data_IF_934178531402
#
_entry.id   IF_934178531402
#
_cell.length_a   1.000
_cell.length_b   1.000
_cell.length_c   1.000
_cell.angle_alpha   90.00
_cell.angle_beta   90.00
_cell.angle_gamma   90.00
#
_symmetry.space_group_name_H-M   'P 1'
#
loop_
_entity.id
_entity.type
_entity.pdbx_description
1 polymer ?
#
# COMPACT_ATOMS: atom_id res chain seq x y z
N UNK A 1 -50.86 43.74 -26.79
CA UNK A 1 -49.81 42.78 -27.50
C UNK A 1 -49.35 42.06 -26.00
N UNK A 2 -49.01 41.17 -26.01
CA UNK A 2 -48.83 40.00 -25.00
C UNK A 2 -49.74 40.04 -23.69
N UNK A 3 -50.49 39.29 -23.95
CA UNK A 3 -50.41 37.34 -23.53
C UNK A 3 -50.05 37.20 -22.02
N UNK A 4 -50.56 36.02 -21.14
CA UNK A 4 -50.94 35.32 -20.49
C UNK A 4 -50.78 35.68 -18.75
N UNK A 5 -51.34 35.72 -18.36
CA UNK A 5 -52.52 34.80 -17.59
C UNK A 5 -51.79 33.68 -16.74
N UNK A 6 -51.82 33.57 -15.91
CA UNK A 6 -52.84 32.36 -15.01
C UNK A 6 -52.76 32.29 -13.30
N UNK A 7 -53.71 32.33 -12.68
CA UNK A 7 -54.28 32.09 -11.58
C UNK A 7 -53.66 31.78 -10.38
N UNK A 8 -53.96 32.54 -9.16
CA UNK A 8 -54.61 31.46 -8.05
C UNK A 8 -54.65 30.75 -7.22
N UNK A 9 -54.64 30.39 -6.17
CA UNK A 9 -54.45 29.18 -5.04
C UNK A 9 -54.27 29.81 -3.79
N UNK A 10 -55.38 30.11 -3.49
CA UNK A 10 -55.97 30.55 -1.79
C UNK A 10 -57.00 29.86 -2.02
N UNK A 11 -56.92 28.90 -1.35
CA UNK A 11 -58.19 28.13 -0.29
C UNK A 11 -57.83 27.27 0.20
N UNK A 12 -57.91 27.91 1.44
CA UNK A 12 -57.42 27.29 2.77
C UNK A 12 -58.78 25.00 2.70
N UNK A 13 -57.76 24.62 3.47
CA UNK A 13 -58.76 23.46 4.32
C UNK A 13 -57.27 22.98 5.46
N UNK A 14 -57.42 23.66 6.71
CA UNK A 14 -57.37 23.14 7.82
C UNK A 14 -58.94 22.54 7.88
N UNK A 15 -58.73 20.93 8.41
CA UNK A 15 -59.36 19.81 8.95
C UNK A 15 -59.08 18.38 8.47
N UNK A 16 -58.54 17.89 9.52
CA UNK A 16 -58.14 16.19 9.35
C UNK A 16 -57.28 15.38 10.55
N UNK A 17 -57.74 15.60 12.13
CA UNK A 17 -57.52 14.98 12.59
C UNK A 17 -58.26 13.15 12.12
N UNK A 18 -57.45 12.91 12.02
CA UNK A 18 -57.93 10.80 12.34
C UNK A 18 -56.71 10.00 11.42
N UNK A 19 -56.43 9.38 12.56
CA UNK A 19 -55.88 8.34 12.19
C UNK A 19 -55.03 7.25 10.95
N UNK A 20 -54.15 6.92 11.19
CA UNK A 20 -53.21 5.87 10.29
C UNK A 20 -52.14 5.90 10.82
N UNK A 21 -51.59 4.81 11.35
CA UNK A 21 -50.03 4.62 11.92
C UNK A 21 -49.35 4.59 10.71
N UNK A 22 -48.05 5.63 10.42
CA UNK A 22 -47.03 4.94 9.29
C UNK A 22 -45.88 5.54 10.11
N UNK A 23 -44.75 4.66 10.53
CA UNK A 23 -44.06 4.70 10.94
C UNK A 23 -43.20 5.46 10.19
N UNK A 24 -42.63 7.01 10.31
CA UNK A 24 -41.77 7.81 9.94
C UNK A 24 -40.19 6.98 9.71
N UNK A 25 -40.00 6.80 8.61
CA UNK A 25 -38.58 6.51 8.25
C UNK A 25 -37.88 7.12 9.16
N UNK A 26 -36.86 6.46 9.59
CA UNK A 26 -35.82 7.09 11.10
C UNK A 26 -34.59 8.13 9.48
N UNK A 27 -34.43 9.53 10.11
CA UNK A 27 -34.09 10.25 9.20
C UNK A 27 -32.22 9.43 10.31
N UNK A 28 -31.84 8.78 8.60
CA UNK A 28 -30.58 7.78 8.77
C UNK A 28 -29.69 9.38 8.57
N UNK A 29 -29.19 10.34 9.98
CA UNK A 29 -27.98 10.55 9.89
C UNK A 29 -27.33 10.11 9.47
N UNK A 30 -26.75 10.27 8.59
CA UNK A 30 -25.58 9.90 7.42
C UNK A 30 -24.44 11.02 8.11
N UNK A 31 -23.60 10.19 9.26
CA UNK A 31 -22.46 10.64 9.73
C UNK A 31 -21.56 10.85 8.94
N UNK A 32 -21.17 11.96 8.38
CA UNK A 32 -20.32 12.20 6.96
C UNK A 32 -18.71 11.62 7.94
N UNK A 33 -18.69 11.09 8.75
CA UNK A 33 -17.34 10.62 9.52
C UNK A 33 -16.43 9.47 9.57
N UNK A 34 -17.51 8.53 8.56
CA UNK A 34 -16.79 7.14 8.00
C UNK A 34 -15.86 7.86 6.60
N UNK A 35 -15.25 6.88 6.43
CA UNK A 35 -13.88 7.18 4.98
C UNK A 35 -13.12 8.36 4.31
N UNK A 36 -12.42 8.87 5.70
CA UNK A 36 -11.16 9.59 4.95
C UNK A 36 -9.95 9.43 6.18
N UNK A 37 -8.98 8.78 5.09
CA UNK A 37 -7.63 8.55 5.89
C UNK A 37 -6.93 9.74 6.51
N UNK A 38 -6.40 9.48 7.70
CA UNK A 38 -5.47 10.32 8.11
C UNK A 38 -4.04 10.67 7.49
N UNK A 39 -3.31 12.17 7.42
CA UNK A 39 -2.34 12.36 6.36
C UNK A 39 -1.44 11.31 6.74
N UNK A 40 -1.48 11.11 8.21
CA UNK A 40 -0.80 9.60 8.42
C UNK A 40 -0.52 8.27 8.23
N UNK A 41 -1.77 8.06 8.14
CA UNK A 41 -2.74 6.74 7.22
C UNK A 41 -2.16 6.92 6.10
N UNK A 42 -2.23 7.39 5.30
CA UNK A 42 -2.07 7.71 3.76
C UNK A 42 -0.55 8.10 3.67
N UNK A 43 0.44 8.18 4.51
CA UNK A 43 1.97 7.93 4.23
C UNK A 43 2.16 6.93 4.29
N UNK A 44 2.27 6.29 5.67
CA UNK A 44 2.21 4.83 5.68
C UNK A 44 1.94 3.73 4.61
N UNK A 45 0.36 3.87 4.31
CA UNK A 45 -0.01 3.54 3.12
C UNK A 45 0.77 3.52 1.93
N UNK A 46 0.56 4.33 1.57
CA UNK A 46 1.12 5.01 0.35
C UNK A 46 3.21 4.77 -0.08
N UNK A 47 3.34 4.07 0.93
CA UNK A 47 4.54 4.38 1.86
C UNK A 47 4.92 2.62 1.50
N UNK A 48 4.09 1.53 1.84
CA UNK A 48 4.18 0.61 1.61
C UNK A 48 4.26 0.01 0.17
N UNK A 49 3.26 0.93 -0.27
CA UNK A 49 2.58 0.24 -1.89
C UNK A 49 3.40 0.68 -2.60
N UNK A 50 4.27 1.82 -2.55
CA UNK A 50 5.61 2.28 -3.00
C UNK A 50 6.76 1.60 -3.24
N UNK A 51 6.89 0.91 -1.76
CA UNK A 51 8.18 -0.14 -1.67
C UNK A 51 7.73 -1.33 -2.75
N UNK A 52 6.38 -1.85 -2.38
CA UNK A 52 6.26 -2.92 -3.43
C UNK A 52 6.37 -2.49 -5.11
N UNK A 53 5.99 -1.42 -5.35
CA UNK A 53 5.84 -1.28 -6.61
C UNK A 53 7.71 -1.09 -6.99
N UNK A 54 8.45 -0.84 -6.63
CA UNK A 54 9.79 -0.15 -6.81
C UNK A 54 10.56 -2.07 -6.97
N UNK A 55 10.05 -2.86 -5.80
CA UNK A 55 10.35 -4.28 -5.94
C UNK A 55 9.96 -5.11 -7.21
N UNK A 56 8.84 -4.82 -7.51
CA UNK A 56 8.72 -4.77 -8.86
C UNK A 56 9.47 -4.60 -9.44
N UNK A 57 10.01 -3.86 -9.83
CA UNK A 57 10.83 -3.06 -10.88
C UNK A 57 12.38 -3.64 -10.75
N UNK A 58 12.83 -4.46 -9.66
CA UNK A 58 14.28 -5.16 -9.32
C UNK A 58 13.88 -6.57 -9.60
N UNK A 59 12.27 -6.74 -9.23
CA UNK A 59 12.03 -8.14 -10.41
C UNK A 59 12.16 -8.89 -11.72
N UNK A 60 11.57 -7.39 -12.18
CA UNK A 60 12.12 -6.88 -13.91
C UNK A 60 13.39 -6.89 -14.56
N UNK A 61 14.07 -6.11 -13.39
CA UNK A 61 15.70 -6.11 -14.02
C UNK A 61 16.19 -7.49 -13.39
N UNK A 62 16.39 -8.23 -12.77
CA UNK A 62 17.40 -9.20 -12.09
C UNK A 62 17.10 -10.52 -13.57
N UNK A 63 15.96 -10.09 -14.33
CA UNK A 63 15.67 -11.30 -15.52
C UNK A 63 17.00 -10.62 -16.88
N UNK A 64 16.70 -9.14 -17.00
CA UNK A 64 17.86 -8.85 -18.08
C UNK A 64 19.13 -8.96 -18.09
N UNK A 65 19.58 -8.93 -17.16
CA UNK A 65 20.86 -9.46 -16.23
C UNK A 65 21.04 -11.16 -16.52
N UNK A 66 20.25 -11.94 -16.27
CA UNK A 66 20.67 -13.69 -16.24
C UNK A 66 20.18 -13.98 -17.13
N UNK A 67 19.97 -13.17 -18.34
CA UNK A 67 19.28 -14.36 -19.95
C UNK A 67 20.20 -13.58 -20.91
N UNK A 68 20.89 -14.64 -21.64
CA UNK A 68 21.61 -13.99 -22.89
C UNK A 68 20.54 -13.63 -23.98
N UNK A 69 20.88 -12.90 -24.70
CA UNK A 69 20.07 -12.05 -25.31
C UNK A 69 18.97 -12.19 -26.16
N UNK A 70 18.27 -13.68 -26.29
CA UNK A 70 17.75 -14.20 -26.90
C UNK A 70 16.60 -14.98 -26.12
N UNK A 71 16.29 -14.77 -24.76
CA UNK A 71 15.61 -15.48 -24.03
C UNK A 71 14.88 -14.08 -23.16
N UNK A 72 14.66 -12.91 -23.51
CA UNK A 72 13.87 -11.80 -22.47
C UNK A 72 12.81 -11.89 -21.59
N UNK A 73 12.21 -13.35 -22.12
CA UNK A 73 10.80 -13.81 -21.24
C UNK A 73 11.50 -13.56 -19.38
N UNK A 74 10.95 -13.09 -18.89
CA UNK A 74 10.55 -13.72 -17.40
C UNK A 74 10.05 -15.14 -17.50
N UNK A 75 10.73 -15.61 -15.87
CA UNK A 75 10.33 -17.01 -15.80
C UNK A 75 8.69 -16.94 -15.75
N UNK A 76 8.09 -18.34 -15.64
CA UNK A 76 6.76 -18.34 -15.25
C UNK A 76 6.46 -17.98 -13.78
N UNK A 77 7.09 -17.92 -13.33
CA UNK A 77 6.65 -17.84 -11.50
C UNK A 77 6.75 -16.43 -11.29
N UNK A 78 8.07 -15.34 -11.62
CA UNK A 78 8.18 -14.15 -11.48
C UNK A 78 7.00 -13.58 -12.32
N UNK A 79 6.28 -13.60 -13.52
CA UNK A 79 5.57 -13.41 -14.25
C UNK A 79 3.89 -13.57 -13.28
N UNK A 80 3.69 -14.91 -12.60
CA UNK A 80 2.65 -14.92 -12.34
C UNK A 80 2.84 -14.18 -11.12
N UNK A 81 4.06 -14.12 -10.13
CA UNK A 81 3.78 -13.41 -8.81
C UNK A 81 3.82 -12.13 -8.51
N UNK A 82 4.21 -11.36 -10.41
CA UNK A 82 4.08 -9.74 -10.49
C UNK A 82 2.42 -9.80 -11.27
N UNK A 83 1.63 -10.59 -11.73
CA UNK A 83 0.83 -10.88 -12.01
C UNK A 83 -0.43 -10.80 -11.27
N UNK A 84 -0.03 -11.69 -9.61
CA UNK A 84 -0.63 -11.42 -8.83
C UNK A 84 -0.54 -10.10 -8.20
N UNK A 85 0.73 -9.25 -7.83
CA UNK A 85 0.42 -8.22 -7.36
C UNK A 85 0.11 -7.65 -8.01
N UNK A 86 -0.15 -6.95 -9.25
CA UNK A 86 -0.97 -6.25 -10.05
C UNK A 86 -2.06 -6.04 -9.89
N UNK A 87 -2.55 -7.48 -9.77
CA UNK A 87 -4.25 -7.14 -9.03
C UNK A 87 -4.72 -7.07 -8.26
N UNK A 88 -3.51 -7.75 -6.85
CA UNK A 88 -3.87 -7.12 -5.56
C UNK A 88 -3.78 -5.54 -5.34
N UNK A 89 -2.65 -5.06 -6.01
CA UNK A 89 -2.27 -4.07 -6.10
C UNK A 89 -3.38 -3.01 -6.52
N UNK A 90 -3.94 -3.55 -7.79
CA UNK A 90 -5.27 -2.62 -8.21
C UNK A 90 -6.27 -2.43 -7.49
N UNK A 91 -6.30 -3.99 -6.66
CA UNK A 91 -7.69 -3.72 -5.93
C UNK A 91 -7.54 -2.92 -4.31
N UNK A 92 -6.48 -2.80 -3.94
CA UNK A 92 -6.09 -2.24 -2.76
C UNK A 92 -6.40 -0.71 -3.08
N UNK A 93 -6.12 -0.71 -3.99
CA UNK A 93 -5.86 1.15 -4.44
C UNK A 93 -7.20 1.65 -4.73
N UNK A 94 -8.31 1.10 -5.03
CA UNK A 94 -9.54 1.05 -5.25
C UNK A 94 -10.16 2.05 -4.09
N UNK A 95 -10.64 3.10 -3.86
CA UNK A 95 -11.38 4.17 -3.02
C UNK A 95 -12.61 2.89 -2.22
N UNK A 96 -13.30 2.22 -2.86
CA UNK A 96 -13.79 1.09 -2.54
C UNK A 96 -13.15 0.50 -0.93
N UNK A 97 -12.02 0.26 -1.01
CA UNK A 97 -11.11 -0.46 -0.23
C UNK A 97 -10.46 0.36 0.59
N UNK A 98 -11.06 1.37 1.26
CA UNK A 98 -10.31 2.38 2.07
C UNK A 98 -9.96 2.44 3.28
N UNK A 99 -11.09 1.28 3.88
CA UNK A 99 -10.75 0.70 4.98
C UNK A 99 -9.75 -0.47 5.13
N UNK A 100 -9.74 -1.05 4.01
CA UNK A 100 -8.51 -2.30 4.00
C UNK A 100 -6.91 -1.33 3.85
N UNK A 101 -6.82 0.04 3.43
CA UNK A 101 -5.89 0.55 3.02
C UNK A 101 -5.60 1.08 4.35
N UNK A 102 -6.36 2.02 5.40
CA UNK A 102 -6.46 2.01 7.05
C UNK A 102 -5.30 0.95 7.72
N UNK A 103 -6.60 -0.57 7.48
CA UNK A 103 -6.12 -1.57 8.39
C UNK A 103 -4.02 -1.85 8.23
N UNK A 104 -4.23 -1.82 6.97
CA UNK A 104 -2.83 -1.36 6.35
C UNK A 104 -1.83 -0.54 6.85
N UNK A 105 -1.84 0.66 6.68
CA UNK A 105 -1.56 1.37 7.20
C UNK A 105 -1.10 1.09 8.53
N UNK A 106 -2.62 0.90 9.36
CA UNK A 106 -1.75 0.88 10.90
C UNK A 106 -1.37 -0.69 11.05
N UNK A 107 -1.63 -1.55 10.18
CA UNK A 107 -0.54 -2.86 10.19
C UNK A 107 1.26 -2.20 10.18
N UNK A 108 1.56 -1.41 9.42
CA UNK A 108 2.85 -1.49 9.16
C UNK A 108 3.32 -0.49 9.82
N UNK A 109 2.64 0.06 11.21
CA UNK A 109 2.74 1.27 11.71
C UNK A 109 4.49 0.57 12.52
N UNK A 110 4.56 -0.70 12.75
CA UNK A 110 6.11 -1.04 13.29
C UNK A 110 7.19 -0.52 12.61
N UNK A 111 7.16 -1.48 11.57
CA UNK A 111 8.31 -1.63 10.51
C UNK A 111 8.52 -0.51 9.98
N UNK A 112 7.43 0.60 9.71
CA UNK A 112 7.19 1.81 9.54
C UNK A 112 7.84 2.78 10.78
N UNK A 113 7.94 2.65 11.64
CA UNK A 113 8.66 3.29 13.10
C UNK A 113 9.73 3.08 12.92
N UNK A 114 10.22 1.75 12.76
CA UNK A 114 11.43 1.34 13.09
C UNK A 114 12.58 1.85 11.71
N UNK A 115 11.57 1.82 10.31
CA UNK A 115 12.44 2.24 8.81
C UNK A 115 12.95 3.95 9.28
N UNK A 116 11.85 4.70 9.59
CA UNK A 116 12.00 6.10 10.11
C UNK A 116 13.06 5.93 11.60
N UNK A 117 13.45 5.16 11.89
CA UNK A 117 14.52 5.41 13.06
C UNK A 117 15.71 4.94 12.41
N UNK A 118 15.28 4.22 11.77
CA UNK A 118 17.06 3.79 11.28
C UNK A 118 17.64 5.39 9.95
N UNK A 119 16.40 5.64 8.82
CA UNK A 119 16.75 6.69 8.55
C UNK A 119 17.21 7.96 9.44
N UNK A 120 16.93 7.75 10.52
CA UNK A 120 17.50 9.48 11.18
C UNK A 120 18.63 9.35 11.73
N UNK A 121 18.94 7.61 12.30
CA UNK A 121 20.33 7.74 12.30
C UNK A 121 21.30 7.25 11.18
N UNK A 122 21.01 7.07 10.47
CA UNK A 122 22.21 6.73 9.22
C UNK A 122 22.10 7.62 7.91
N UNK A 123 20.92 7.90 7.47
CA UNK A 123 20.48 9.12 6.73
C UNK A 123 19.58 10.12 6.60
N UNK A 124 20.30 11.14 8.04
CA UNK A 124 19.00 12.03 8.49
C UNK A 124 19.02 12.77 7.64
N UNK A 125 19.80 13.29 6.56
CA UNK A 125 19.63 14.04 5.25
C UNK A 125 18.68 13.89 4.35
N UNK A 126 18.33 12.51 4.09
CA UNK A 126 16.94 11.61 3.38
C UNK A 126 16.02 12.10 4.05
N UNK A 127 14.67 12.22 3.13
CA UNK A 127 12.88 11.85 3.29
C UNK A 127 12.69 9.99 3.46
N UNK A 128 11.98 9.66 4.08
CA UNK A 128 11.72 8.18 4.07
C UNK A 128 11.25 7.70 2.86
N UNK A 129 11.02 8.03 1.26
CA UNK A 129 11.00 7.53 0.37
C UNK A 129 12.41 7.54 -0.41
N UNK A 130 12.98 8.76 0.14
CA UNK A 130 14.39 8.53 -0.45
C UNK A 130 14.75 7.56 0.11
N UNK A 131 14.91 7.33 1.16
CA UNK A 131 15.88 6.52 2.20
C UNK A 131 14.93 4.59 1.98
N UNK A 132 13.40 4.92 1.64
CA UNK A 132 13.66 3.69 1.13
C UNK A 132 13.79 3.18 -0.53
N UNK A 133 13.70 4.45 -1.22
CA UNK A 133 14.54 4.15 -2.65
C UNK A 133 15.74 3.11 -2.32
N UNK A 134 16.57 3.85 -1.88
CA UNK A 134 18.32 3.33 -1.96
C UNK A 134 18.21 2.19 -1.43
N UNK A 135 17.27 1.36 -0.67
CA UNK A 135 17.68 0.22 -0.80
C UNK A 135 17.46 -0.71 -1.55
N UNK A 136 17.36 -0.49 -2.48
CA UNK A 136 16.64 -1.10 -3.89
C UNK A 136 17.79 -1.15 -5.00
N UNK A 137 17.97 -2.43 -5.81
CA UNK A 137 18.73 -2.13 -6.62
C UNK A 137 18.79 -1.62 -8.00
N UNK A 138 17.65 -1.13 -8.35
CA UNK A 138 16.88 -0.29 -9.25
C UNK A 138 17.02 0.77 -9.38
N UNK A 139 17.67 1.68 -8.25
CA UNK A 139 18.29 2.89 -7.70
C UNK A 139 19.47 2.83 -7.05
N UNK A 140 20.05 1.78 -6.47
CA UNK A 140 21.23 1.52 -5.87
C UNK A 140 22.59 1.09 -6.61
N UNK A 141 21.99 1.07 -8.17
CA UNK A 141 23.05 0.29 -9.05
C UNK A 141 23.17 1.18 -10.33
N UNK A 142 24.26 1.31 -10.73
CA UNK A 142 24.45 2.49 -11.70
C UNK A 142 24.31 2.09 -13.01
N UNK A 143 24.01 0.72 -13.13
CA UNK A 143 23.43 0.19 -14.24
C UNK A 143 22.11 0.58 -15.40
N UNK A 144 21.37 0.93 -14.25
CA UNK A 144 19.94 0.89 -14.21
C UNK A 144 19.51 2.43 -14.40
N UNK A 145 19.81 3.19 -13.08
CA UNK A 145 19.16 4.46 -12.60
C UNK A 145 20.14 5.55 -13.16
N UNK A 146 21.08 5.11 -13.58
CA UNK A 146 22.43 6.33 -14.52
C UNK A 146 23.12 7.28 -14.19
N UNK A 147 23.32 6.97 -12.34
CA UNK A 147 23.92 7.54 -11.35
C UNK A 147 23.45 7.04 -9.86
N UNK A 148 24.45 6.41 -9.39
CA UNK A 148 24.68 5.95 -8.13
C UNK A 148 23.43 7.15 -7.07
N UNK A 149 22.43 7.33 -7.05
CA UNK A 149 21.83 8.27 -6.05
C UNK A 149 21.77 8.08 -4.70
N UNK A 150 22.02 6.54 -4.02
CA UNK A 150 21.81 6.27 -3.15
C UNK A 150 23.35 5.18 -2.02
N UNK A 151 23.90 5.28 -1.11
CA UNK A 151 25.17 4.73 -0.94
C UNK A 151 23.82 3.48 -0.30
N UNK A 152 24.17 2.14 -0.24
CA UNK A 152 23.72 0.55 -0.56
C UNK A 152 24.48 -0.07 0.86
N UNK A 153 25.04 0.66 1.61
CA UNK A 153 25.97 0.45 2.87
C UNK A 153 25.02 0.73 4.16
N UNK A 154 24.43 1.59 3.79
CA UNK A 154 23.55 1.90 4.69
C UNK A 154 22.39 1.12 4.87
N UNK A 155 21.88 -0.01 4.49
CA UNK A 155 20.75 -0.74 4.67
C UNK A 155 21.37 -2.35 4.92
N UNK A 156 23.00 -2.36 5.26
CA UNK A 156 23.18 -3.77 5.15
C UNK A 156 24.30 -3.87 3.99
N UNK A 157 24.47 -5.12 3.28
CA UNK A 157 25.77 -5.88 2.03
C UNK A 157 24.53 -6.71 1.64
N UNK A 158 25.83 -6.81 0.07
CA UNK A 158 25.63 -8.26 -0.36
C UNK A 158 26.26 -9.43 0.09
N UNK A 159 26.08 -9.21 1.70
CA UNK A 159 26.44 -10.71 2.27
C UNK A 159 25.23 -11.44 2.72
N UNK A 160 25.06 -12.73 2.29
CA UNK A 160 23.45 -13.53 3.38
C UNK A 160 23.55 -13.17 4.56
N UNK A 161 24.93 -13.17 5.24
CA UNK A 161 25.18 -12.86 6.89
C UNK A 161 24.83 -11.26 7.27
N UNK A 162 24.81 -10.10 6.41
CA UNK A 162 24.45 -8.99 6.59
C UNK A 162 23.66 -8.44 5.17
N UNK A 163 22.45 -8.89 5.07
CA UNK A 163 21.47 -8.76 3.82
C UNK A 163 20.93 -7.40 3.64
N UNK A 164 20.94 -6.58 2.75
CA UNK A 164 20.16 -5.54 2.82
C UNK A 164 18.63 -5.96 3.14
N UNK A 165 18.46 -5.74 4.79
CA UNK A 165 17.25 -5.86 5.53
C UNK A 165 16.03 -5.25 5.29
N UNK A 166 15.90 -3.87 4.21
CA UNK A 166 14.63 -3.07 3.73
C UNK A 166 14.32 -4.02 2.54
N UNK A 167 15.48 -4.16 1.63
CA UNK A 167 15.14 -5.29 0.63
C UNK A 167 14.38 -6.69 0.95
N UNK A 168 14.81 -7.06 1.54
CA UNK A 168 14.93 -8.50 1.94
C UNK A 168 13.39 -8.55 3.10
N UNK A 169 12.76 -7.22 3.81
CA UNK A 169 11.59 -7.24 4.58
C UNK A 169 10.58 -7.18 3.38
N UNK A 170 10.52 -6.51 2.26
CA UNK A 170 9.40 -5.80 1.50
C UNK A 170 9.52 -7.50 0.44
N UNK A 171 10.64 -8.00 0.64
CA UNK A 171 10.99 -9.27 -0.33
C UNK A 171 10.06 -10.10 0.10
N UNK A 172 10.50 -10.34 1.25
CA UNK A 172 9.44 -11.80 2.34
C UNK A 172 7.89 -11.53 1.89
N UNK A 173 7.47 -10.55 2.05
CA UNK A 173 5.61 -9.83 2.13
C UNK A 173 5.52 -10.13 0.48
N UNK A 174 6.54 -9.97 -0.71
CA UNK A 174 5.86 -10.25 -2.05
C UNK A 174 6.14 -11.95 -2.18
N UNK A 175 6.89 -12.22 -1.95
CA UNK A 175 7.48 -13.61 -2.26
C UNK A 175 6.79 -14.29 -1.58
N UNK A 176 6.43 -14.31 0.04
CA UNK A 176 5.65 -15.41 0.96
C UNK A 176 4.30 -15.50 0.85
N UNK A 177 3.88 -13.51 0.67
CA UNK A 177 2.22 -13.25 1.00
C UNK A 177 1.76 -13.53 -0.40
N UNK A 178 2.11 -11.99 -1.14
CA UNK A 178 1.25 -12.17 -2.53
C UNK A 178 1.74 -13.21 -3.61
N UNK A 179 2.77 -13.75 -3.38
CA UNK A 179 3.05 -15.13 -4.09
C UNK A 179 2.42 -16.27 -4.15
N UNK A 180 2.02 -16.80 -2.69
CA UNK A 180 1.85 -17.38 -2.27
C UNK A 180 -0.16 -17.70 -1.76
N UNK A 181 -0.74 -16.56 -1.95
CA UNK A 181 -1.92 -16.40 -1.91
C UNK A 181 -2.88 -16.58 -3.33
N UNK A 182 -3.95 -16.55 -3.38
CA UNK A 182 -4.55 -16.58 -4.93
C UNK A 182 -5.82 -15.35 -4.93
N UNK A 183 -6.43 -15.29 -3.77
CA UNK A 183 -7.52 -14.19 -3.69
C UNK A 183 -6.99 -12.65 -2.89
N UNK A 184 -7.39 -11.78 -3.31
CA UNK A 184 -6.78 -10.35 -2.70
C UNK A 184 -7.12 -9.87 -1.29
N UNK A 185 -8.25 -10.54 -1.07
CA UNK A 185 -8.53 -10.94 0.57
C UNK A 185 -7.77 -11.61 1.21
N UNK A 186 -7.32 -12.58 0.84
CA UNK A 186 -6.61 -13.77 1.65
C UNK A 186 -5.32 -12.89 1.26
N UNK A 187 -4.86 -12.22 0.26
CA UNK A 187 -3.56 -11.51 0.58
C UNK A 187 -3.60 -10.29 1.44
N UNK A 188 -4.45 -9.56 2.09
CA UNK A 188 -4.79 -8.56 2.89
C UNK A 188 -4.45 -9.16 3.76
N UNK A 189 -5.11 -10.42 4.12
CA UNK A 189 -5.82 -10.75 5.35
C UNK A 189 -3.84 -11.22 5.93
N UNK A 190 -3.42 -11.59 5.42
CA UNK A 190 -2.16 -12.24 5.67
C UNK A 190 -0.83 -10.74 5.31
N UNK A 191 -1.24 -10.07 4.69
CA UNK A 191 0.05 -8.69 5.02
C UNK A 191 -0.53 -8.42 5.58
N UNK A 192 -1.59 -8.09 6.46
CA UNK A 192 -2.07 -7.38 7.63
C UNK A 192 -1.34 -8.34 8.77
N UNK A 193 -1.51 -9.72 9.26
CA UNK A 193 -0.84 -10.63 9.87
C UNK A 193 0.60 -10.52 9.85
N UNK A 194 1.02 -10.26 8.89
CA UNK A 194 2.88 -10.29 9.04
C UNK A 194 3.43 -9.01 9.06
N UNK A 195 2.22 -7.74 8.96
CA UNK A 195 3.02 -6.24 9.40
C UNK A 195 2.66 -6.02 10.85
N UNK A 196 1.19 -6.75 11.16
CA UNK A 196 0.87 -6.08 12.94
C UNK A 196 1.99 -6.79 13.42
N UNK A 197 3.17 -8.04 13.31
CA UNK A 197 3.38 -8.83 14.41
C UNK A 197 5.21 -8.39 14.35
N UNK A 198 5.39 -8.20 14.80
CA UNK A 198 6.82 -8.18 15.49
C UNK A 198 7.84 -9.80 15.69
N UNK A 199 6.71 -10.27 15.86
CA UNK A 199 7.45 -11.99 15.78
C UNK A 199 6.77 -12.28 14.39
N UNK A 200 6.31 -12.08 12.86
CA UNK A 200 6.42 -12.56 12.01
C UNK A 200 7.43 -13.02 11.48
N UNK A 201 7.49 -13.73 10.77
CA UNK A 201 7.84 -14.73 10.15
C UNK A 201 9.19 -13.40 8.91
N UNK A 202 7.87 -12.52 8.72
CA UNK A 202 9.13 -11.32 7.52
C UNK A 202 10.24 -10.94 8.73
N UNK A 203 9.08 -10.31 9.37
CA UNK A 203 10.17 -9.34 10.74
C UNK A 203 11.24 -10.05 10.87
N UNK A 204 10.97 -11.06 11.39
CA UNK A 204 12.04 -11.73 12.14
C UNK A 204 13.68 -12.44 11.68
N UNK A 205 12.70 -12.71 10.22
CA UNK A 205 13.86 -12.63 8.99
C UNK A 205 14.78 -11.66 8.48
N UNK A 206 14.43 -10.50 8.53
CA UNK A 206 14.86 -9.27 8.36
C UNK A 206 15.21 -8.06 9.11
N UNK A 207 13.94 -7.43 9.36
CA UNK A 207 14.52 -5.64 10.42
C UNK A 207 14.78 -5.98 11.82
N UNK A 208 14.13 -7.16 12.33
CA UNK A 208 14.70 -8.15 13.64
C UNK A 208 16.48 -8.11 13.49
N UNK A 209 16.98 -8.61 12.47
CA UNK A 209 18.40 -8.86 12.46
C UNK A 209 18.93 -7.56 12.58
N UNK A 210 18.71 -6.51 12.16
CA UNK A 210 19.45 -5.19 11.34
C UNK A 210 19.68 -4.70 13.32
N UNK A 211 20.43 -4.85 13.45
CA UNK A 211 21.05 -4.68 15.03
C UNK A 211 22.18 -3.17 15.22
N UNK A 212 22.56 -3.56 13.44
CA UNK A 212 23.59 -2.42 13.48
C UNK A 212 23.01 -1.22 13.33
#
# INVERSE_FOLDING_TARGET
MKKNILILCITLFLYGCNANKHKEPPIVLVNPSASIMSTEEKNKFYLLIYAFDILKQDKLLSKQDTLPSHQNVPTTEVTSLLNKYDRFRTWILDDAHVQEQKKLANSFHDAYTFLINKKNELASNQDIKQYIEGAFVYYSNDKYKGNHKYDPSLYGKIDPNDPNYVDLFFDNLITTVIGKYDTNEEIFQKLKEELQNKESDTYKRSLALWTN
#
